data_IF_395225144011
#
_entry.id   IF_395225144011
#
_cell.length_a   1.000
_cell.length_b   1.000
_cell.length_c   1.000
_cell.angle_alpha   90.00
_cell.angle_beta   90.00
_cell.angle_gamma   90.00
#
_symmetry.space_group_name_H-M   'P 1'
#
loop_
_entity.id
_entity.type
_entity.pdbx_description
1 polymer ?
#
# COMPACT_ATOMS: atom_id res chain seq x y z
N UNK A 1 1.69 -14.05 -33.13
CA UNK A 1 0.85 -14.84 -31.72
C UNK A 1 1.41 -15.42 -30.45
N UNK A 2 1.22 -14.43 -29.70
CA UNK A 2 2.72 -14.35 -28.59
C UNK A 2 1.64 -15.62 -27.74
N UNK A 3 0.86 -16.14 -27.54
CA UNK A 3 0.07 -17.14 -26.93
C UNK A 3 0.93 -18.43 -27.97
N UNK A 4 1.62 -18.60 -28.56
CA UNK A 4 1.81 -19.58 -29.29
C UNK A 4 3.28 -20.27 -28.92
N UNK A 5 4.43 -19.10 -28.50
CA UNK A 5 5.54 -19.09 -28.39
C UNK A 5 5.90 -18.88 -27.07
N UNK A 6 5.39 -18.58 -26.15
CA UNK A 6 5.35 -18.20 -24.67
C UNK A 6 7.11 -17.41 -24.34
N UNK A 7 7.52 -16.35 -24.97
CA UNK A 7 8.06 -15.62 -25.23
C UNK A 7 8.22 -14.34 -24.24
N UNK A 8 9.11 -13.86 -23.58
CA UNK A 8 9.05 -12.77 -22.72
C UNK A 8 8.54 -11.35 -23.74
N UNK A 9 7.36 -10.80 -23.23
CA UNK A 9 6.94 -9.71 -23.90
C UNK A 9 6.98 -8.08 -23.27
N UNK A 10 8.37 -8.04 -22.75
CA UNK A 10 8.83 -6.74 -22.08
C UNK A 10 9.02 -5.90 -22.80
N UNK A 11 8.75 -5.10 -23.45
CA UNK A 11 9.29 -3.64 -24.71
C UNK A 11 9.79 -2.63 -23.87
N UNK A 12 10.51 -1.98 -24.30
CA UNK A 12 11.25 -0.55 -23.72
C UNK A 12 11.26 -0.12 -24.98
N UNK A 13 10.29 1.59 -25.00
CA UNK A 13 10.28 2.30 -26.16
C UNK A 13 11.57 3.63 -25.76
N UNK A 14 12.09 3.51 -26.00
CA UNK A 14 13.05 4.97 -25.85
C UNK A 14 13.04 6.45 -26.78
N UNK A 15 12.35 7.35 -26.08
CA UNK A 15 12.69 8.66 -27.41
C UNK A 15 12.39 9.80 -26.17
N UNK A 16 12.82 11.19 -26.65
CA UNK A 16 12.70 12.37 -25.89
C UNK A 16 11.77 12.71 -26.01
N UNK A 17 11.33 13.70 -24.90
CA UNK A 17 10.06 14.35 -24.77
C UNK A 17 9.48 15.09 -26.47
N UNK A 18 8.51 14.89 -26.22
CA UNK A 18 7.43 14.76 -27.67
C UNK A 18 7.97 13.95 -28.85
N UNK A 19 8.67 13.16 -28.66
CA UNK A 19 8.52 12.00 -29.39
C UNK A 19 7.52 11.02 -30.39
N UNK A 20 6.47 11.40 -29.72
CA UNK A 20 5.53 10.44 -29.93
C UNK A 20 5.15 9.19 -29.26
N UNK A 21 6.33 8.94 -28.10
CA UNK A 21 5.76 7.70 -27.56
C UNK A 21 4.57 6.89 -27.19
N UNK A 22 3.63 8.04 -26.82
CA UNK A 22 2.25 8.08 -26.15
C UNK A 22 1.77 7.46 -27.18
N UNK A 23 1.50 8.76 -28.05
CA UNK A 23 0.57 8.87 -29.38
C UNK A 23 0.55 7.90 -30.27
N UNK A 24 2.20 7.23 -30.67
CA UNK A 24 2.26 6.32 -31.97
C UNK A 24 2.52 4.77 -31.25
N UNK A 25 2.68 4.46 -30.01
CA UNK A 25 2.86 3.22 -29.46
C UNK A 25 1.93 2.86 -28.17
N UNK A 26 1.92 3.74 -27.21
CA UNK A 26 1.16 3.47 -25.97
C UNK A 26 -0.54 3.27 -26.36
N UNK A 27 -0.98 4.45 -26.91
CA UNK A 27 -2.53 4.37 -27.13
C UNK A 27 -2.73 3.66 -28.26
N UNK A 28 -2.03 3.16 -29.61
CA UNK A 28 -2.45 2.50 -30.62
C UNK A 28 -2.29 0.94 -29.81
N UNK A 29 -1.25 0.41 -29.07
CA UNK A 29 -1.32 -0.91 -28.19
C UNK A 29 -2.84 -0.69 -27.20
N UNK A 30 -2.76 0.46 -26.28
CA UNK A 30 -4.05 0.38 -25.78
C UNK A 30 -5.56 0.11 -25.77
N UNK A 31 -5.53 0.91 -27.16
CA UNK A 31 -6.87 0.71 -27.99
C UNK A 31 -6.85 -1.11 -29.39
N UNK A 32 -6.08 -1.51 -29.01
CA UNK A 32 -6.63 -3.13 -29.26
C UNK A 32 -7.77 -4.10 -28.48
N UNK A 33 -7.49 -2.99 -27.03
CA UNK A 33 -8.60 -3.79 -26.19
C UNK A 33 -8.40 -5.59 -25.70
N UNK A 34 -7.64 -5.96 -26.12
CA UNK A 34 -6.87 -7.44 -26.15
C UNK A 34 -6.69 -8.11 -24.41
N UNK A 35 -6.79 -7.37 -23.82
CA UNK A 35 -6.74 -7.80 -22.49
C UNK A 35 -7.03 -6.31 -21.48
N UNK A 36 -6.73 -6.97 -19.87
CA UNK A 36 -6.37 -5.92 -18.60
C UNK A 36 -5.56 -5.33 -19.23
N UNK A 37 -5.69 -4.17 -19.04
CA UNK A 37 -4.26 -2.67 -18.94
C UNK A 37 -4.22 -1.94 -17.03
N UNK A 38 -3.16 -2.07 -17.46
CA UNK A 38 -2.47 -0.95 -16.18
C UNK A 38 -1.57 0.40 -16.62
N UNK A 39 -1.94 1.30 -16.25
CA UNK A 39 -1.54 2.53 -16.84
C UNK A 39 -1.08 3.27 -15.55
N UNK A 40 0.40 3.82 -15.65
CA UNK A 40 1.19 4.85 -14.48
C UNK A 40 0.89 5.76 -15.57
N UNK A 41 0.17 7.03 -15.46
CA UNK A 41 -0.23 7.81 -16.02
C UNK A 41 -0.09 9.86 -15.45
N UNK A 42 1.41 10.33 -15.75
CA UNK A 42 1.70 11.47 -15.27
C UNK A 42 0.90 12.29 -16.04
N UNK A 43 -0.05 13.20 -15.34
CA UNK A 43 -0.49 14.54 -16.01
C UNK A 43 -1.81 13.80 -16.00
N UNK A 44 -2.27 12.77 -15.80
CA UNK A 44 -3.72 11.93 -16.21
C UNK A 44 -3.94 12.10 -18.01
N UNK A 45 -3.13 12.21 -18.55
CA UNK A 45 -3.58 12.41 -20.18
C UNK A 45 -4.14 11.27 -20.95
N UNK A 46 -3.43 9.69 -20.54
CA UNK A 46 -4.41 8.28 -20.46
C UNK A 46 -5.41 8.18 -20.30
N UNK A 47 -5.57 8.76 -18.95
CA UNK A 47 -6.70 8.50 -18.41
C UNK A 47 -8.07 9.53 -19.23
N UNK A 48 -7.93 10.91 -19.82
CA UNK A 48 -8.58 11.53 -20.20
C UNK A 48 -8.61 10.96 -21.80
N UNK A 49 -8.00 10.76 -22.58
CA UNK A 49 -8.29 9.95 -23.62
C UNK A 49 -8.28 8.82 -24.07
N UNK A 50 -8.27 7.82 -23.23
CA UNK A 50 -8.16 6.45 -23.61
C UNK A 50 -9.61 6.00 -22.44
N UNK A 51 -9.41 6.43 -21.14
CA UNK A 51 -10.88 6.27 -20.18
C UNK A 51 -12.31 6.04 -21.10
N UNK A 52 -12.46 6.69 -21.08
CA UNK A 52 -13.66 6.75 -21.67
C UNK A 52 -14.61 6.35 -23.19
N UNK A 53 -13.10 5.82 -23.68
CA UNK A 53 -13.06 5.32 -25.02
C UNK A 53 -13.13 3.39 -24.65
N UNK A 54 -12.32 3.35 -23.61
CA UNK A 54 -12.55 1.93 -22.66
C UNK A 54 -13.68 1.76 -22.38
N UNK A 55 -14.35 2.21 -21.55
CA UNK A 55 -15.81 2.31 -20.96
C UNK A 55 -16.96 2.02 -22.17
N UNK A 56 -16.52 2.89 -23.36
CA UNK A 56 -17.75 2.50 -24.41
C UNK A 56 -17.89 1.41 -25.33
N UNK A 57 -16.31 0.55 -24.92
CA UNK A 57 -16.03 -0.64 -25.41
C UNK A 57 -16.15 -2.15 -24.57
N UNK A 58 -16.70 -1.19 -23.25
CA UNK A 58 -17.38 -2.43 -22.03
C UNK A 58 -16.54 -2.91 -21.11
N UNK A 59 -14.95 -2.20 -21.35
CA UNK A 59 -13.81 -2.62 -19.95
C UNK A 59 -14.63 -1.69 -19.18
N UNK A 60 -14.01 -2.47 -18.08
CA UNK A 60 -14.04 -1.66 -16.42
C UNK A 60 -13.21 -1.06 -16.49
N UNK A 61 -13.23 0.82 -15.90
CA UNK A 61 -11.97 1.64 -15.84
C UNK A 61 -11.63 1.84 -14.19
N UNK A 62 -11.22 1.99 -13.68
CA UNK A 62 -11.15 2.41 -12.54
C UNK A 62 -9.70 3.67 -12.85
N UNK A 63 -10.06 4.46 -11.42
CA UNK A 63 -8.93 5.44 -11.49
C UNK A 63 -8.62 5.70 -10.13
N UNK A 64 -6.73 5.52 -9.92
CA UNK A 64 -6.67 6.05 -8.54
C UNK A 64 -5.76 7.75 -8.86
N UNK A 65 -6.28 8.59 -8.84
CA UNK A 65 -5.77 9.96 -8.95
C UNK A 65 -4.75 10.38 -7.33
N UNK A 66 -3.69 10.60 -8.20
CA UNK A 66 -2.96 10.75 -6.51
C UNK A 66 -2.56 12.57 -6.62
N UNK A 67 -3.34 13.23 -7.48
CA UNK A 67 -2.76 14.43 -7.37
C UNK A 67 -3.93 15.21 -7.24
N UNK A 68 -5.36 14.25 -7.19
CA UNK A 68 -6.39 15.13 -6.49
C UNK A 68 -7.14 14.28 -5.61
N UNK A 69 -6.68 13.38 -5.05
CA UNK A 69 -7.29 12.44 -3.89
C UNK A 69 -8.37 12.10 -4.41
N UNK A 70 -8.40 11.45 -5.45
CA UNK A 70 -9.62 10.58 -5.72
C UNK A 70 -9.50 9.15 -6.47
N UNK A 71 -10.38 8.32 -5.84
CA UNK A 71 -11.04 6.77 -5.98
C UNK A 71 -10.06 6.39 -4.83
N UNK A 72 -10.34 4.89 -4.50
CA UNK A 72 -9.85 4.53 -2.86
C UNK A 72 -9.16 3.39 -3.06
N UNK A 73 -8.13 3.39 -2.80
CA UNK A 73 -7.21 1.98 -2.42
C UNK A 73 -6.85 1.79 -1.03
N UNK A 74 -7.26 0.63 -0.59
CA UNK A 74 -6.88 0.41 0.87
C UNK A 74 -6.11 -1.14 0.77
N UNK A 75 -4.61 -0.60 0.76
CA UNK A 75 -3.49 -1.76 0.98
C UNK A 75 -4.38 -2.59 1.75
N UNK A 76 -4.39 -2.56 3.30
CA UNK A 76 -5.35 -3.65 3.84
C UNK A 76 -6.46 -4.80 3.62
N UNK A 77 -7.00 -4.42 2.69
CA UNK A 77 -7.98 -5.19 1.36
C UNK A 77 -7.31 -6.41 0.96
N UNK A 78 -5.70 -6.43 0.93
CA UNK A 78 -5.27 -7.27 0.01
C UNK A 78 -4.57 -7.99 0.84
N UNK A 79 -4.50 -8.09 1.89
CA UNK A 79 -4.03 -9.14 3.39
C UNK A 79 -4.52 -10.53 2.86
N UNK A 80 -4.05 -11.38 2.74
CA UNK A 80 -4.59 -12.56 3.10
C UNK A 80 -3.95 -13.94 3.79
N UNK A 81 -1.93 -13.36 4.26
CA UNK A 81 -1.42 -14.30 5.03
C UNK A 81 -0.90 -13.05 5.73
N UNK A 82 -0.44 -13.74 7.49
CA UNK A 82 0.98 -12.49 7.90
C UNK A 82 1.77 -12.01 7.44
N UNK A 83 2.61 -12.78 6.21
CA UNK A 83 3.58 -12.61 5.41
C UNK A 83 2.90 -11.20 4.84
N UNK A 84 1.71 -10.97 4.16
CA UNK A 84 0.87 -9.83 3.82
C UNK A 84 1.46 -8.65 4.69
N UNK A 85 0.75 -8.93 5.52
CA UNK A 85 0.82 -8.15 6.81
C UNK A 85 2.18 -7.49 7.02
N UNK A 86 3.37 -8.47 7.19
CA UNK A 86 4.57 -8.22 7.44
C UNK A 86 5.27 -7.75 6.60
N UNK A 87 5.52 -7.80 5.10
CA UNK A 87 5.41 -7.00 3.76
C UNK A 87 4.62 -5.86 3.81
N UNK A 88 3.49 -5.42 3.80
CA UNK A 88 2.68 -3.83 3.76
C UNK A 88 3.60 -2.99 4.71
N UNK A 89 4.03 -3.51 6.20
CA UNK A 89 4.30 -2.92 7.22
C UNK A 89 6.25 -2.79 6.68
N UNK A 90 6.79 -3.64 6.32
CA UNK A 90 8.62 -3.00 5.89
C UNK A 90 8.15 -2.44 4.54
N UNK A 91 7.25 -2.58 3.24
CA UNK A 91 6.76 -1.79 2.09
C UNK A 91 6.36 0.00 2.62
N UNK A 92 6.11 0.40 4.12
CA UNK A 92 5.55 1.68 4.68
C UNK A 92 7.26 2.05 4.76
N UNK A 93 7.55 0.99 5.58
CA UNK A 93 8.89 1.94 6.71
C UNK A 93 9.78 2.24 5.21
N UNK A 94 10.18 1.81 4.72
CA UNK A 94 11.24 1.47 3.26
C UNK A 94 10.89 2.66 2.46
N UNK A 95 9.35 2.73 2.08
CA UNK A 95 9.47 3.37 1.25
C UNK A 95 8.70 5.29 1.78
N UNK A 96 8.81 5.20 2.91
CA UNK A 96 8.02 6.40 3.57
C UNK A 96 9.35 7.62 3.80
N UNK A 97 10.49 6.71 3.68
CA UNK A 97 11.93 7.27 4.21
C UNK A 97 12.02 8.55 3.44
N UNK A 98 12.31 10.07 3.91
CA UNK A 98 12.95 11.16 3.66
C UNK A 98 14.26 10.79 2.65
N UNK A 99 14.30 11.11 1.15
CA UNK A 99 15.46 10.50 0.40
C UNK A 99 16.78 11.52 0.85
N UNK A 100 16.99 12.01 1.52
CA UNK A 100 18.04 12.73 1.94
C UNK A 100 18.22 12.43 3.46
N UNK A 101 17.74 11.07 4.00
CA UNK A 101 18.46 10.67 5.02
C UNK A 101 19.29 10.19 5.34
N UNK A 102 20.31 9.81 5.76
CA UNK A 102 21.76 9.96 5.69
C UNK A 102 21.76 8.22 5.75
N UNK A 103 22.32 7.41 4.56
CA UNK A 103 21.87 6.18 4.46
C UNK A 103 23.28 4.90 5.50
N UNK A 104 22.85 5.40 6.72
CA UNK A 104 23.59 5.17 8.25
C UNK A 104 22.14 5.36 9.52
N UNK A 105 21.30 5.68 9.29
CA UNK A 105 20.33 5.66 10.02
C UNK A 105 19.95 4.52 10.96
N UNK A 106 19.85 4.87 12.09
CA UNK A 106 19.85 3.64 13.10
C UNK A 106 18.70 2.08 12.40
N UNK A 107 19.11 1.36 11.62
CA UNK A 107 18.36 0.09 11.60
C UNK A 107 17.57 -0.19 12.47
N UNK A 108 18.22 -0.35 13.78
CA UNK A 108 17.32 -0.09 15.16
C UNK A 108 15.71 -0.01 15.11
N UNK A 109 15.74 1.49 14.63
CA UNK A 109 14.54 2.50 15.00
C UNK A 109 13.40 1.70 13.64
N UNK A 110 14.36 1.69 12.46
CA UNK A 110 13.40 1.16 11.17
C UNK A 110 12.76 -0.56 11.46
N UNK A 111 13.58 -1.28 12.26
CA UNK A 111 13.58 -2.23 12.10
C UNK A 111 12.30 -2.91 13.47
N UNK A 112 12.73 -2.15 14.54
CA UNK A 112 11.25 -1.88 15.65
C UNK A 112 9.92 -1.10 14.85
N UNK A 113 9.98 -0.07 13.78
CA UNK A 113 8.89 0.50 13.56
C UNK A 113 8.43 -0.75 12.86
N UNK A 114 8.78 -1.53 11.97
CA UNK A 114 8.72 -2.61 11.14
C UNK A 114 7.50 -3.81 12.49
N UNK A 115 8.52 -3.96 13.24
CA UNK A 115 7.43 -4.96 14.54
C UNK A 115 6.24 -4.44 14.84
N UNK A 116 6.66 -2.99 15.03
CA UNK A 116 5.22 -2.61 16.03
C UNK A 116 4.11 -2.37 14.51
N UNK A 117 4.19 -1.86 13.60
CA UNK A 117 3.68 -1.26 12.41
C UNK A 117 2.94 -2.94 12.15
N UNK A 118 3.82 -4.14 11.78
CA UNK A 118 3.18 -5.78 11.65
C UNK A 118 2.36 -5.81 12.77
N UNK A 119 2.45 -5.78 13.92
CA UNK A 119 1.78 -6.08 15.13
C UNK A 119 0.13 -5.39 14.87
N UNK A 120 -0.01 -4.33 14.40
CA UNK A 120 -1.30 -3.25 14.47
C UNK A 120 -1.68 -4.08 13.19
N UNK A 121 -0.55 -4.30 12.09
CA UNK A 121 -1.96 -4.59 11.14
C UNK A 121 -2.37 -6.06 11.13
N UNK A 122 -1.53 -7.11 11.89
CA UNK A 122 -1.85 -7.93 12.06
C UNK A 122 -3.27 -8.27 12.94
N UNK A 123 -3.13 -7.21 14.04
CA UNK A 123 -4.45 -7.03 14.86
C UNK A 123 -5.48 -6.67 14.01
N UNK A 124 -5.30 -5.44 13.76
CA UNK A 124 -6.55 -4.92 12.35
C UNK A 124 -6.88 -5.77 11.20
N UNK A 125 -6.25 -6.97 10.84
CA UNK A 125 -6.64 -7.70 9.76
C UNK A 125 -7.49 -8.90 10.77
N UNK A 126 -7.18 -9.76 11.77
CA UNK A 126 -7.59 -10.53 12.34
C UNK A 126 -9.31 -9.89 13.68
N UNK A 127 -8.81 -9.41 14.04
CA UNK A 127 -9.72 -8.63 15.29
C UNK A 127 -10.70 -7.65 15.12
N UNK A 128 -10.42 -6.54 13.86
CA UNK A 128 -10.80 -5.46 13.76
C UNK A 128 -11.87 -5.98 12.55
N UNK A 129 -13.35 -5.03 12.83
CA UNK A 129 -14.06 -5.20 11.70
C UNK A 129 -13.59 -4.62 10.46
N UNK A 130 -14.08 -4.86 9.26
CA UNK A 130 -13.57 -4.24 7.96
C UNK A 130 -13.23 -3.09 7.99
N UNK A 131 -14.56 -2.15 8.16
CA UNK A 131 -14.58 -0.98 8.13
C UNK A 131 -13.22 -0.09 8.94
N UNK A 132 -12.61 -1.14 9.99
CA UNK A 132 -11.33 -0.17 11.04
C UNK A 132 -10.37 -0.73 10.38
N UNK A 133 -10.07 -1.75 9.37
CA UNK A 133 -8.89 -2.36 8.75
C UNK A 133 -7.75 -1.38 7.81
N UNK A 134 -7.61 0.01 8.21
CA UNK A 134 -7.02 0.82 7.53
C UNK A 134 -5.74 1.82 8.18
N UNK A 135 -5.15 2.44 7.35
CA UNK A 135 -4.38 3.50 7.70
C UNK A 135 -4.46 4.33 9.12
N UNK A 136 -5.81 4.62 9.02
CA UNK A 136 -6.42 5.79 10.01
C UNK A 136 -7.01 5.28 11.21
N UNK A 137 -7.04 3.67 11.31
CA UNK A 137 -7.18 3.35 12.95
C UNK A 137 -5.74 3.05 13.25
N UNK A 138 -4.86 2.54 12.14
CA UNK A 138 -3.46 1.98 12.85
C UNK A 138 -2.85 3.23 13.04
N UNK A 139 -2.98 4.64 12.40
CA UNK A 139 -2.04 5.96 13.18
C UNK A 139 -3.06 6.06 14.21
N UNK A 140 -4.34 5.74 14.59
CA UNK A 140 -5.24 6.33 15.75
C UNK A 140 -4.41 5.39 16.85
N UNK A 141 -4.22 4.12 16.58
CA UNK A 141 -3.97 2.76 17.50
C UNK A 141 -2.56 3.78 18.10
N UNK A 142 -1.27 4.17 17.29
CA UNK A 142 -0.33 4.78 17.53
C UNK A 142 -0.11 6.02 18.62
N UNK A 143 -1.10 7.29 17.90
CA UNK A 143 -1.15 8.16 18.34
C UNK A 143 -1.63 8.05 20.06
N UNK A 144 -2.52 7.69 20.35
CA UNK A 144 -3.45 7.17 21.45
C UNK A 144 -2.13 6.06 22.30
N UNK A 145 -1.21 5.48 21.75
CA UNK A 145 -0.17 5.17 22.51
C UNK A 145 0.65 5.49 23.65
N UNK A 146 -0.31 6.38 24.88
CA UNK A 146 0.56 7.40 25.76
C UNK A 146 1.81 6.39 26.93
N UNK A 147 3.07 7.07 26.23
CA UNK A 147 3.80 6.12 27.08
C UNK A 147 4.49 7.41 28.27
N UNK A 148 3.34 7.35 29.71
CA UNK A 148 3.33 8.15 30.65
C UNK A 148 5.08 7.36 31.52
N UNK A 149 5.97 8.58 31.92
CA UNK A 149 6.38 8.47 33.06
C UNK A 149 6.07 7.44 34.64
N UNK A 150 4.74 7.66 35.16
CA UNK A 150 4.07 6.80 35.83
C UNK A 150 3.48 5.82 35.61
N UNK A 151 4.12 4.82 36.00
CA UNK A 151 4.02 3.18 36.20
C UNK A 151 2.54 3.10 36.57
N UNK A 152 1.96 3.87 37.02
CA UNK A 152 0.02 3.64 37.39
C UNK A 152 -0.59 3.54 36.06
N UNK A 153 -0.21 4.42 34.88
CA UNK A 153 -1.19 4.51 33.67
C UNK A 153 -1.02 3.29 32.58
N UNK A 154 -1.72 2.47 32.57
CA UNK A 154 -1.86 1.44 31.42
C UNK A 154 -1.96 1.98 30.09
N UNK A 155 -0.77 1.66 29.75
CA UNK A 155 -0.82 1.71 27.73
C UNK A 155 -1.81 1.12 27.67
N UNK A 156 -2.53 1.99 26.27
CA UNK A 156 -3.73 1.30 25.97
C UNK A 156 -3.04 0.15 24.78
N UNK A 157 -2.05 -0.18 24.29
CA UNK A 157 -1.83 -1.60 23.54
C UNK A 157 -1.30 -2.62 24.26
N UNK A 158 -0.68 -1.96 25.68
CA UNK A 158 -0.03 -3.08 26.24
C UNK A 158 -1.76 -3.69 27.04
N UNK A 159 -2.76 -3.46 27.22
CA UNK A 159 -4.02 -3.57 27.88
C UNK A 159 -4.58 -4.60 26.63
N UNK A 160 -4.41 -3.90 25.35
CA UNK A 160 -5.37 -4.56 23.96
C UNK A 160 -4.70 -5.84 23.92
N UNK A 161 -3.36 -5.93 23.61
CA UNK A 161 -2.21 -6.92 23.39
C UNK A 161 -2.39 -7.97 24.25
N UNK A 162 -2.02 -7.45 25.73
CA UNK A 162 -2.65 -8.47 27.19
C UNK A 162 -3.28 -9.25 26.54
N UNK A 163 -5.09 -8.63 26.61
CA UNK A 163 -6.19 -9.40 26.56
C UNK A 163 -5.89 -10.16 25.19
N UNK A 164 -5.65 -10.19 24.52
CA UNK A 164 -5.50 -11.35 22.93
C UNK A 164 -4.49 -11.82 23.20
N UNK A 165 -3.52 -11.47 23.65
CA UNK A 165 -2.60 -12.75 24.76
C UNK A 165 -3.20 -14.01 25.69
N UNK A 166 -3.82 -13.51 26.64
CA UNK A 166 -4.44 -14.32 27.66
C UNK A 166 -5.61 -15.13 26.52
N UNK A 167 -5.97 -15.13 25.29
CA UNK A 167 -7.29 -15.75 24.71
C UNK A 167 -6.41 -16.63 23.60
N UNK A 168 -5.41 -16.19 22.77
CA UNK A 168 -4.61 -16.26 21.97
C UNK A 168 -3.34 -16.44 22.27
N UNK A 169 -1.83 -17.14 23.03
CA UNK A 169 -0.87 -16.64 23.07
C UNK A 169 -0.12 -17.10 21.78
N UNK A 170 -0.94 -17.70 20.98
CA UNK A 170 0.30 -17.93 19.78
C UNK A 170 -0.25 -17.00 18.40
N UNK A 171 -1.34 -16.21 18.87
CA UNK A 171 -1.63 -15.15 18.00
C UNK A 171 -0.63 -14.41 17.25
N UNK A 172 -0.47 -14.19 15.78
CA UNK A 172 0.98 -13.99 14.72
C UNK A 172 0.81 -12.27 15.32
N UNK A 173 -0.02 -11.47 15.77
CA UNK A 173 -0.30 -10.41 16.33
C UNK A 173 0.51 -9.85 17.46
N UNK A 174 0.09 -11.04 18.38
CA UNK A 174 0.73 -11.20 19.96
C UNK A 174 2.52 -11.65 19.77
N UNK A 175 2.85 -12.12 18.89
CA UNK A 175 4.19 -12.71 18.83
C UNK A 175 4.84 -11.90 18.31
N UNK A 176 4.68 -10.84 17.16
CA UNK A 176 5.35 -9.88 16.57
C UNK A 176 4.87 -8.91 17.34
N UNK A 177 4.42 -8.01 18.55
CA UNK A 177 3.79 -7.32 19.50
C UNK A 177 5.29 -7.62 20.58
N UNK A 178 5.55 -8.62 21.23
CA UNK A 178 6.22 -9.52 22.08
C UNK A 178 7.95 -8.96 21.40
N UNK A 179 8.32 -9.47 20.19
CA UNK A 179 9.69 -9.28 19.51
C UNK A 179 9.46 -8.15 19.63
N UNK A 180 8.68 -6.64 19.16
CA UNK A 180 8.78 -5.59 19.49
C UNK A 180 8.90 -4.98 20.94
N UNK A 181 8.10 -5.99 21.95
CA UNK A 181 8.60 -4.77 23.26
C UNK A 181 9.99 -5.61 23.93
N UNK A 182 10.37 -6.66 23.26
CA UNK A 182 11.83 -7.10 23.31
C UNK A 182 12.95 -6.32 23.53
N UNK A 183 12.59 -5.25 22.48
CA UNK A 183 13.82 -3.89 22.08
C UNK A 183 13.43 -2.57 22.59
N UNK A 184 12.02 -2.85 23.19
CA UNK A 184 11.03 -1.24 23.24
C UNK A 184 11.49 -0.88 24.54
N UNK A 185 11.82 -1.40 25.39
CA UNK A 185 11.60 -1.15 27.10
C UNK A 185 12.21 -0.08 27.94
N UNK A 186 13.28 0.78 26.84
CA UNK A 186 13.85 1.85 27.35
C UNK A 186 13.87 3.13 25.95
N UNK A 187 13.11 2.65 25.03
CA UNK A 187 13.20 3.40 23.51
C UNK A 187 11.89 3.64 23.29
N UNK A 188 10.51 3.02 23.96
CA UNK A 188 9.11 2.86 23.39
C UNK A 188 8.96 3.84 22.49
N UNK A 189 9.01 5.09 23.65
CA UNK A 189 8.63 6.77 23.10
C UNK A 189 8.91 6.97 21.60
N UNK A 190 10.37 6.40 21.80
CA UNK A 190 11.56 6.81 20.67
C UNK A 190 11.06 6.14 19.38
N UNK A 191 10.60 4.96 19.28
CA UNK A 191 10.32 3.89 18.54
C UNK A 191 8.65 4.40 17.94
N UNK A 192 7.58 4.83 18.81
CA UNK A 192 6.35 5.64 18.57
C UNK A 192 6.45 6.57 17.70
N UNK A 193 7.19 7.32 18.32
CA UNK A 193 7.92 7.99 16.95
C UNK A 193 7.97 8.07 15.73
N UNK A 194 9.37 7.21 15.78
CA UNK A 194 9.44 6.69 14.56
C UNK A 194 8.61 6.25 13.87
N UNK A 195 7.61 5.27 14.55
CA UNK A 195 6.58 4.46 13.67
C UNK A 195 5.66 5.83 12.92
N UNK A 196 5.08 7.11 14.07
CA UNK A 196 4.47 7.75 13.20
C UNK A 196 4.88 8.47 12.75
N UNK A 197 6.33 8.83 12.52
CA UNK A 197 6.70 9.28 11.22
C UNK A 197 6.99 8.74 10.04
N UNK A 198 6.90 7.50 9.82
CA UNK A 198 6.61 6.58 8.91
C UNK A 198 5.11 6.55 7.83
N UNK A 199 4.26 7.03 8.93
CA UNK A 199 2.76 7.14 8.60
C UNK A 199 1.63 8.61 8.47
N UNK A 200 2.74 9.92 8.94
CA UNK A 200 2.35 10.66 8.45
C UNK A 200 1.78 11.69 7.97
N UNK A 201 2.01 10.79 6.63
CA UNK A 201 0.88 10.87 5.48
C UNK A 201 -0.50 10.66 5.57
N UNK A 202 -0.68 10.01 6.64
CA UNK A 202 -1.84 9.56 7.32
C UNK A 202 -2.71 10.71 7.91
N UNK A 203 -2.45 11.09 8.20
CA UNK A 203 -2.50 12.44 9.12
C UNK A 203 -3.60 13.33 7.95
N UNK A 204 -2.92 13.20 6.61
CA UNK A 204 -3.89 14.45 5.81
C UNK A 204 -5.58 13.75 5.32
N UNK A 205 -6.23 14.75 5.69
CA UNK A 205 -7.28 14.33 5.63
C UNK A 205 -8.16 13.68 3.77
N UNK A 206 -7.89 13.85 3.43
CA UNK A 206 -8.04 13.13 1.81
C UNK A 206 -7.25 12.24 1.82
N UNK A 207 -6.29 12.31 1.95
CA UNK A 207 -5.41 10.88 1.85
C UNK A 207 -5.91 9.95 2.50
N UNK A 208 -6.04 10.23 3.57
CA UNK A 208 -6.54 9.47 4.60
C UNK A 208 -8.24 8.32 4.49
N UNK A 209 -9.13 9.34 3.30
CA UNK A 209 -10.10 9.25 3.72
C UNK A 209 -9.47 8.57 1.46
N UNK A 210 -8.76 8.42 0.67
CA UNK A 210 -8.08 7.81 -0.65
C UNK A 210 -8.42 6.33 0.37
N UNK A 211 -7.54 6.06 1.28
CA UNK A 211 -7.12 4.80 2.01
C UNK A 211 -8.07 4.46 2.76
N UNK A 212 -9.12 4.65 3.01
CA UNK A 212 -9.65 3.92 3.91
C UNK A 212 -10.78 3.07 3.78
N UNK A 213 -10.95 2.62 2.34
CA UNK A 213 -11.47 1.42 1.84
C UNK A 213 -11.06 1.43 0.28
N UNK A 214 -11.52 0.26 -0.19
CA UNK A 214 -11.14 -0.49 -1.79
C UNK A 214 -12.44 -0.30 -2.69
N UNK A 215 -11.54 0.19 -3.93
CA UNK A 215 -12.65 0.18 -4.86
C UNK A 215 -12.08 0.00 -6.27
N UNK A 216 -10.52 -0.41 -6.21
CA UNK A 216 -9.79 -0.74 -7.02
C UNK A 216 -9.89 -2.57 -7.63
N UNK A 217 -10.82 -3.13 -6.69
CA UNK A 217 -10.72 -4.71 -6.81
C UNK A 217 -9.78 -5.19 -7.98
N UNK A 218 -8.40 -5.44 -7.65
CA UNK A 218 -7.52 -5.89 -7.73
C UNK A 218 -7.50 -7.39 -8.45
N UNK A 219 -7.76 -8.07 -7.78
CA UNK A 219 -7.93 -9.64 -8.03
C UNK A 219 -8.74 -9.94 -9.46
N UNK A 220 -9.52 -8.90 -9.87
CA UNK A 220 -10.72 -8.40 -10.87
C UNK A 220 -9.94 -8.46 -12.30
N UNK A 221 -8.90 -7.81 -12.00
CA UNK A 221 -8.19 -7.50 -13.24
C UNK A 221 -7.06 -8.82 -13.83
N UNK A 222 -7.59 -9.70 -13.14
CA UNK A 222 -7.04 -11.51 -14.11
C UNK A 222 -8.39 -12.33 -14.20
N UNK A 223 -9.12 -11.99 -13.73
CA UNK A 223 -10.44 -12.54 -14.33
C UNK A 223 -11.64 -11.90 -15.50
N UNK A 224 -11.37 -10.50 -15.52
CA UNK A 224 -12.10 -9.94 -16.38
C UNK A 224 -11.38 -8.68 -16.96
N UNK A 225 -11.75 -8.02 -18.39
CA UNK A 225 -11.01 -7.16 -19.31
C UNK A 225 -11.21 -5.40 -18.47
N UNK A 226 -10.24 -4.76 -17.44
CA UNK A 226 -10.03 -4.25 -16.73
C UNK A 226 -9.01 -3.01 -17.51
N UNK A 227 -9.31 -1.89 -17.15
CA UNK A 227 -8.26 -0.63 -16.96
C UNK A 227 -7.84 -0.19 -15.82
N UNK A 228 -6.70 0.16 -15.03
CA UNK A 228 -6.51 0.68 -14.21
C UNK A 228 -5.59 1.78 -14.84
N UNK A 229 -5.98 2.84 -13.93
CA UNK A 229 -5.03 4.08 -14.19
C UNK A 229 -4.64 4.89 -12.78
N UNK A 230 -3.36 4.54 -13.01
CA UNK A 230 -3.00 5.56 -11.77
C UNK A 230 -2.23 6.77 -12.07
N UNK A 231 -3.21 7.90 -11.55
CA UNK A 231 -2.44 9.55 -12.27
C UNK A 231 -1.42 9.93 -11.15
N UNK A 232 -0.26 10.33 -11.58
CA UNK A 232 0.86 10.67 -10.57
C UNK A 232 1.12 11.98 -11.04
N UNK A 233 1.33 12.86 -9.79
CA UNK A 233 2.30 14.18 -10.27
C UNK A 233 3.63 14.19 -10.56
N UNK A 234 4.02 15.03 -11.55
CA UNK A 234 4.55 15.63 -12.46
C UNK A 234 6.38 15.46 -11.94
N UNK A 235 5.99 16.34 -10.62
CA UNK A 235 7.09 17.07 -10.28
C UNK A 235 7.01 17.11 -8.52
N UNK A 236 5.98 15.94 -7.85
CA UNK A 236 6.16 15.55 -6.71
C UNK A 236 6.05 13.83 -6.21
N UNK A 237 6.95 13.94 -5.67
CA UNK A 237 7.22 12.44 -5.63
C UNK A 237 6.95 11.37 -4.07
N UNK A 238 5.96 12.25 -3.04
CA UNK A 238 5.72 12.06 -2.30
C UNK A 238 4.96 10.66 -1.91
N UNK A 239 3.95 10.59 -2.76
CA UNK A 239 3.20 9.91 -2.90
C UNK A 239 3.51 8.67 -4.08
N UNK A 240 3.90 8.83 -4.62
CA UNK A 240 4.76 7.54 -5.25
C UNK A 240 4.67 6.07 -4.57
N UNK A 241 5.10 5.82 -3.62
CA UNK A 241 5.05 4.98 -2.60
C UNK A 241 4.00 4.05 -2.97
N UNK A 242 2.20 4.55 -3.16
CA UNK A 242 0.73 4.45 -3.18
C UNK A 242 1.17 3.08 -4.32
N UNK A 243 1.23 3.95 -5.36
CA UNK A 243 1.51 3.61 -6.90
C UNK A 243 2.45 2.02 -6.90
N UNK A 244 3.89 2.00 -6.12
CA UNK A 244 4.65 1.03 -5.87
C UNK A 244 3.40 -0.28 -5.08
N UNK A 245 2.63 0.40 -4.13
CA UNK A 245 1.93 -0.42 -3.24
C UNK A 245 1.28 -1.31 -4.13
N UNK A 246 0.98 -0.55 -4.98
CA UNK A 246 -0.82 -1.12 -5.44
C UNK A 246 -0.18 -1.92 -6.32
N UNK A 247 0.66 -2.01 -7.44
CA UNK A 247 1.40 -2.54 -8.42
C UNK A 247 1.96 -3.83 -7.66
N UNK A 248 2.43 -4.04 -6.84
CA UNK A 248 3.16 -4.83 -6.00
C UNK A 248 1.70 -5.92 -5.72
N UNK A 249 1.44 -5.16 -4.63
CA UNK A 249 -0.15 -6.08 -4.90
C UNK A 249 -0.43 -6.94 -5.96
N UNK A 250 -1.22 -5.71 -6.62
CA UNK A 250 -1.95 -6.64 -7.82
C UNK A 250 -1.49 -7.55 -8.75
N UNK A 251 0.18 -7.57 -9.04
CA UNK A 251 1.42 -8.69 -9.27
C UNK A 251 0.90 -10.05 -8.45
N UNK A 252 1.15 -9.31 -7.10
CA UNK A 252 0.92 -10.99 -6.19
C UNK A 252 -0.57 -11.61 -6.09
N UNK A 253 -1.48 -10.58 -6.29
CA UNK A 253 -2.85 -11.16 -6.68
C UNK A 253 -2.71 -12.33 -8.09
N UNK A 254 -2.59 -11.79 -9.01
CA UNK A 254 -2.33 -12.17 -10.49
C UNK A 254 -1.53 -13.53 -10.43
N UNK A 255 -0.18 -13.51 -9.70
CA UNK A 255 0.18 -14.49 -9.68
C UNK A 255 -0.29 -15.80 -8.72
N UNK A 256 -0.86 -15.10 -7.45
CA UNK A 256 -1.91 -16.59 -6.88
C UNK A 256 -2.97 -17.06 -7.84
N UNK A 257 -3.46 -16.15 -8.86
CA UNK A 257 -4.87 -16.15 -9.54
C UNK A 257 -4.33 -16.80 -10.43
N UNK A 258 -3.22 -16.98 -10.97
CA UNK A 258 -2.53 -17.92 -11.97
C UNK A 258 -1.91 -19.23 -11.38
N UNK A 259 -2.14 -19.40 -10.64
CA UNK A 259 -1.82 -20.78 -9.62
C UNK A 259 -2.52 -21.16 -9.08
N UNK A 260 -3.57 -20.71 -9.23
CA UNK A 260 -4.77 -21.74 -8.35
C UNK A 260 -5.56 -22.38 -9.45
#
# INVERSE_FOLDING_TARGET
DSHAHKHNLNIIVIGGSGSGKTRFYVKPNALQLIGSYLFLDPKGELTRTLGRIMETKGISVTVLDLVHFQGHYNPMAYLETDEDAIKLAFAIVNNTKPKDAPSGGDKFWDDSSVLLISALILYLMYEAPASEQNFSTLMYMILNCQVSENEMVENPLMMLFGELERRDPQHPAVLQFKSFMLGAKKTLQSILISAAANLYMFNSRKFAEMTSRDEMFLPRMGLEQRALFIVLPDNDTTFNFIATMLYTQLFDQLFRLADS
#
